data_IF_005217660761
#
_entry.id   IF_005217660761
#
_cell.length_a   1.000
_cell.length_b   1.000
_cell.length_c   1.000
_cell.angle_alpha   90.00
_cell.angle_beta   90.00
_cell.angle_gamma   90.00
#
_symmetry.space_group_name_H-M   'P 1'
#
loop_
_entity.id
_entity.type
_entity.pdbx_description
1 polymer ?
#
# COMPACT_ATOMS: atom_id res chain seq x y z
N UNK A 1 52.37 13.65 17.89
CA UNK A 1 51.37 12.99 19.22
C UNK A 1 50.56 14.34 19.29
N UNK A 2 48.92 13.70 19.29
CA UNK A 2 48.46 12.43 18.44
C UNK A 2 46.71 13.20 18.09
N UNK A 3 46.88 12.88 16.51
CA UNK A 3 45.31 13.03 16.00
C UNK A 3 43.93 12.35 16.61
N UNK A 4 43.74 13.60 17.73
CA UNK A 4 42.29 13.27 18.21
C UNK A 4 41.04 13.99 17.19
N UNK A 5 41.12 13.79 16.23
CA UNK A 5 40.26 13.51 15.25
C UNK A 5 39.30 12.36 14.87
N UNK A 6 38.95 11.80 15.39
CA UNK A 6 38.39 9.86 15.47
C UNK A 6 37.24 9.99 16.07
N UNK A 7 37.08 11.39 17.15
CA UNK A 7 35.62 10.85 17.72
C UNK A 7 34.79 11.19 17.33
N UNK A 8 34.46 12.82 16.92
CA UNK A 8 33.46 13.67 15.86
C UNK A 8 33.28 12.90 14.50
N UNK A 9 34.23 12.58 13.98
CA UNK A 9 33.89 11.56 12.81
C UNK A 9 32.97 10.03 13.12
N UNK A 10 32.97 9.20 13.96
CA UNK A 10 32.49 8.11 14.70
C UNK A 10 31.13 8.84 14.61
N UNK A 11 30.81 9.77 15.51
CA UNK A 11 29.73 10.50 15.74
C UNK A 11 29.03 11.15 14.59
N UNK A 12 29.55 11.44 13.95
CA UNK A 12 28.31 11.94 12.76
C UNK A 12 28.21 11.30 11.64
N UNK A 13 29.07 9.71 11.65
CA UNK A 13 28.62 8.24 10.75
C UNK A 13 27.60 8.11 11.47
N UNK A 14 27.62 8.22 13.15
CA UNK A 14 26.39 7.55 13.75
C UNK A 14 24.95 8.51 13.52
N UNK A 15 25.22 9.67 13.71
CA UNK A 15 23.94 10.58 13.59
C UNK A 15 23.39 10.17 12.26
N UNK A 16 24.44 10.55 10.87
CA UNK A 16 23.85 10.00 9.64
C UNK A 16 23.22 8.71 9.70
N UNK A 17 23.61 7.66 10.58
CA UNK A 17 23.13 6.11 10.07
C UNK A 17 21.49 6.36 10.81
N UNK A 18 21.17 7.09 11.93
CA UNK A 18 19.98 6.90 12.44
C UNK A 18 19.34 7.82 11.83
N UNK A 19 19.60 8.85 10.64
CA UNK A 19 18.59 9.34 9.94
C UNK A 19 18.07 8.55 8.82
N UNK A 20 19.05 7.49 8.48
CA UNK A 20 18.81 6.62 7.14
C UNK A 20 17.38 5.26 7.99
N UNK A 21 17.26 5.13 8.95
CA UNK A 21 16.66 3.95 9.21
C UNK A 21 14.48 4.53 9.47
N UNK A 22 14.71 5.75 8.90
CA UNK A 22 12.97 6.56 8.94
C UNK A 22 12.18 5.97 7.71
N UNK A 23 12.62 5.09 6.72
CA UNK A 23 12.36 4.53 5.43
C UNK A 23 12.07 3.32 5.59
N UNK A 24 11.72 2.83 6.82
CA UNK A 24 11.37 1.15 6.89
C UNK A 24 10.04 1.32 6.81
N UNK A 25 9.35 1.16 5.63
CA UNK A 25 7.68 0.74 4.81
C UNK A 25 6.86 0.38 5.84
N UNK A 26 6.03 1.02 6.61
CA UNK A 26 5.61 0.12 8.29
C UNK A 26 4.56 -0.78 7.47
N UNK A 27 4.43 -2.09 7.58
CA UNK A 27 3.33 -3.14 7.37
C UNK A 27 2.36 -3.06 7.36
N UNK A 28 1.80 -2.30 5.79
CA UNK A 28 0.02 -1.95 6.19
C UNK A 28 -1.02 -3.11 6.92
N UNK A 29 -1.59 -2.19 7.81
CA UNK A 29 -2.71 -3.39 8.14
C UNK A 29 -3.58 -2.94 8.23
N UNK A 30 -5.07 -3.99 7.10
CA UNK A 30 -5.71 -3.73 6.15
C UNK A 30 -7.20 -3.82 7.00
N UNK A 31 -8.53 -3.40 6.63
CA UNK A 31 -9.23 -4.19 7.25
C UNK A 31 -10.30 -5.35 7.34
N UNK A 32 -10.86 -5.65 8.41
CA UNK A 32 -11.09 -7.50 8.04
C UNK A 32 -11.91 -7.59 6.92
N UNK A 33 -12.40 -6.71 6.16
CA UNK A 33 -13.39 -7.29 5.32
C UNK A 33 -12.68 -6.75 3.86
N UNK A 34 -11.55 -6.98 3.82
CA UNK A 34 -10.71 -6.65 2.74
C UNK A 34 -10.44 -8.13 1.94
N UNK A 35 -10.40 -7.82 0.64
CA UNK A 35 -11.01 -9.17 -0.44
C UNK A 35 -9.24 -8.39 -1.13
N UNK A 36 -8.93 -9.69 -1.98
CA UNK A 36 -7.67 -9.87 -3.01
C UNK A 36 -8.28 -10.13 -4.26
N UNK A 37 -7.81 -9.28 -5.37
CA UNK A 37 -7.84 -9.30 -6.73
C UNK A 37 -6.37 -8.66 -7.36
N UNK A 38 -6.90 -8.76 -8.81
CA UNK A 38 -6.02 -8.05 -10.02
C UNK A 38 -7.20 -7.11 -10.81
N UNK A 39 -7.03 -5.73 -10.10
CA UNK A 39 -7.94 -5.10 -10.41
C UNK A 39 -7.01 -4.01 -11.78
N UNK A 40 -8.41 -3.98 -12.87
CA UNK A 40 -8.17 -2.87 -14.25
C UNK A 40 -8.84 -2.10 -14.16
N UNK A 41 -8.39 -0.75 -14.69
CA UNK A 41 -9.74 -0.26 -14.96
C UNK A 41 -10.03 0.46 -16.19
N UNK A 42 -11.36 -0.51 -16.54
CA UNK A 42 -11.67 -1.07 -17.98
C UNK A 42 -12.59 0.57 -18.09
N UNK A 43 -13.43 1.09 -17.47
CA UNK A 43 -13.95 2.63 -17.53
C UNK A 43 -14.67 3.05 -16.74
N UNK A 44 -13.76 3.89 -16.23
CA UNK A 44 -13.52 4.71 -15.10
C UNK A 44 -15.60 5.11 -14.30
N UNK A 45 -16.17 5.23 -13.91
CA UNK A 45 -15.78 4.22 -12.49
C UNK A 45 -15.64 2.74 -12.38
N UNK A 46 -16.43 1.95 -13.52
CA UNK A 46 -16.36 0.95 -13.96
C UNK A 46 -14.71 0.45 -13.78
N UNK A 47 -14.66 -0.74 -13.33
CA UNK A 47 -13.23 -1.49 -13.21
C UNK A 47 -13.75 -2.96 -13.16
N UNK A 48 -12.47 -3.54 -13.59
CA UNK A 48 -12.73 -5.09 -13.79
C UNK A 48 -11.80 -5.46 -12.43
N UNK A 49 -12.15 -6.75 -11.17
CA UNK A 49 -11.40 -7.45 -10.69
C UNK A 49 -11.36 -8.77 -10.93
N UNK A 50 -10.39 -9.18 -11.25
CA UNK A 50 -10.03 -10.95 -11.39
C UNK A 50 -11.07 -11.22 -12.41
N UNK A 51 -11.69 -10.48 -13.65
CA UNK A 51 -12.65 -11.00 -14.38
C UNK A 51 -14.06 -10.54 -14.03
N UNK A 52 -14.46 -9.93 -12.77
CA UNK A 52 -15.90 -9.70 -12.20
C UNK A 52 -15.80 -8.08 -12.56
N UNK A 53 -16.89 -7.64 -13.44
CA UNK A 53 -17.11 -6.29 -13.56
C UNK A 53 -17.48 -5.75 -11.70
N UNK A 54 -17.04 -4.49 -11.34
CA UNK A 54 -17.06 -4.24 -10.22
C UNK A 54 -17.20 -2.66 -10.77
N UNK A 55 -17.98 -1.89 -9.82
CA UNK A 55 -17.91 -0.13 -10.01
C UNK A 55 -17.07 0.36 -8.43
N UNK A 56 -16.56 1.76 -8.84
CA UNK A 56 -15.92 2.19 -7.50
C UNK A 56 -16.91 3.09 -7.22
N UNK A 57 -17.19 3.28 -5.78
CA UNK A 57 -17.93 3.98 -5.31
C UNK A 57 -17.69 5.35 -5.53
N UNK A 58 -18.71 6.38 -5.10
CA UNK A 58 -18.91 8.02 -5.59
C UNK A 58 -17.15 8.47 -4.44
N UNK A 59 -17.12 8.08 -2.88
CA UNK A 59 -16.13 8.21 -2.45
C UNK A 59 -15.09 7.73 -2.28
N UNK A 60 -15.08 6.51 -3.17
CA UNK A 60 -13.65 5.42 -2.65
C UNK A 60 -12.64 6.11 -3.08
N UNK A 61 -11.15 5.64 -2.46
CA UNK A 61 -9.79 6.04 -2.84
C UNK A 61 -9.06 4.65 -2.72
N UNK A 62 -8.17 4.84 -3.75
CA UNK A 62 -7.02 4.63 -4.14
C UNK A 62 -5.89 4.69 -3.55
N UNK A 63 -4.87 3.82 -3.21
CA UNK A 63 -3.82 3.88 -2.36
C UNK A 63 -2.54 3.20 -3.15
N UNK A 64 -1.57 4.21 -3.54
CA UNK A 64 -0.58 3.29 -4.12
C UNK A 64 0.07 2.31 -2.74
N UNK A 65 1.69 2.27 -3.55
CA UNK A 65 2.28 1.37 -2.73
C UNK A 65 2.88 2.42 -1.65
N UNK A 66 2.88 3.65 -1.96
CA UNK A 66 3.53 4.38 -1.00
C UNK A 66 2.78 5.10 -0.03
N UNK A 67 1.13 4.48 0.20
CA UNK A 67 -0.09 4.95 1.16
C UNK A 67 -0.10 6.34 0.49
N UNK A 68 0.24 6.68 -0.89
CA UNK A 68 -0.47 8.68 -1.25
C UNK A 68 -1.65 7.69 -2.16
N UNK A 69 -2.67 8.35 -2.28
CA UNK A 69 -4.19 8.87 -2.80
C UNK A 69 -3.55 8.90 -4.24
N UNK A 70 -3.95 7.93 -5.24
CA UNK A 70 -3.10 8.03 -6.49
C UNK A 70 -5.12 8.42 -7.41
N UNK A 71 -4.85 9.31 -8.15
CA UNK A 71 -5.92 9.59 -8.93
C UNK A 71 -5.82 8.89 -9.98
N UNK A 72 -7.71 7.99 -10.21
CA UNK A 72 -7.57 6.75 -11.11
C UNK A 72 -7.09 7.38 -12.53
N UNK A 73 -7.54 8.23 -13.42
CA UNK A 73 -6.63 8.45 -14.39
C UNK A 73 -5.43 8.41 -14.54
N UNK A 74 -4.16 8.38 -13.55
CA UNK A 74 -3.09 8.00 -13.77
C UNK A 74 -2.56 6.22 -13.72
N UNK A 75 -4.01 5.44 -13.21
CA UNK A 75 -3.08 4.10 -13.19
C UNK A 75 -3.35 3.61 -15.22
N UNK A 76 -3.56 4.50 -15.76
CA UNK A 76 -4.06 3.50 -17.18
C UNK A 76 -4.82 2.56 -17.31
N UNK A 77 -4.29 1.46 -18.15
CA UNK A 77 -5.20 0.47 -18.57
C UNK A 77 -4.49 -1.11 -17.83
N UNK A 78 -3.49 -0.53 -17.07
CA UNK A 78 -2.58 -1.68 -16.23
C UNK A 78 -2.97 -2.70 -15.81
N UNK A 79 -2.74 -3.55 -15.45
CA UNK A 79 -3.85 -5.00 -14.10
C UNK A 79 -2.73 -4.72 -12.79
N UNK A 80 -3.24 -4.36 -11.97
CA UNK A 80 -2.47 -4.03 -10.36
C UNK A 80 -2.91 -5.19 -9.60
N UNK A 81 -2.17 -5.72 -8.69
CA UNK A 81 -2.58 -5.94 -8.07
C UNK A 81 -3.33 -5.98 -6.58
N UNK A 82 -4.43 -5.85 -6.10
CA UNK A 82 -4.67 -4.85 -4.95
C UNK A 82 -5.43 -5.43 -3.84
N UNK A 83 -5.54 -4.83 -2.90
CA UNK A 83 -6.47 -5.23 -1.71
C UNK A 83 -7.62 -4.11 -1.80
N UNK A 84 -8.75 -4.38 -1.66
CA UNK A 84 -10.31 -3.55 -1.72
C UNK A 84 -11.08 -4.10 -0.58
N UNK A 85 -12.10 -2.80 -0.32
CA UNK A 85 -13.06 -3.56 0.17
C UNK A 85 -14.31 -2.94 -0.26
N UNK A 86 -15.57 -3.49 -0.10
CA UNK A 86 -17.11 -3.04 -0.27
C UNK A 86 -17.57 -2.75 0.10
N UNK A 87 -18.63 -1.60 -0.07
CA UNK A 87 -19.59 -1.43 0.71
C UNK A 87 -20.23 -1.74 0.48
N UNK A 88 -22.29 -1.52 1.43
CA UNK A 88 -23.61 -2.50 1.72
C UNK A 88 -23.79 -2.63 0.33
N UNK A 89 -23.40 -1.65 -0.93
CA UNK A 89 -24.04 -1.75 -1.89
C UNK A 89 -23.18 -2.72 -2.90
N UNK A 90 -22.21 -3.45 -2.31
CA UNK A 90 -21.04 -3.99 -3.18
C UNK A 90 -20.57 -3.02 -3.98
N UNK A 91 -20.57 -1.85 -3.85
CA UNK A 91 -19.34 -1.15 -4.86
C UNK A 91 -18.26 -1.20 -3.94
N UNK A 92 -17.17 -0.87 -4.64
CA UNK A 92 -15.46 -0.57 -4.03
C UNK A 92 -15.24 0.87 -3.42
N UNK A 93 -15.16 0.78 -1.67
CA UNK A 93 -15.00 1.93 -1.35
C UNK A 93 -13.55 2.17 -1.03
N UNK A 94 -12.89 1.05 -0.74
CA UNK A 94 -10.95 1.57 -0.38
C UNK A 94 -10.41 0.07 -1.54
N UNK A 95 -9.19 0.84 -2.09
CA UNK A 95 -8.38 0.09 -3.05
C UNK A 95 -6.81 0.49 -2.62
N UNK A 96 -6.16 -0.91 -2.17
CA UNK A 96 -4.88 -0.52 -1.74
C UNK A 96 -3.63 -1.04 -3.19
N UNK A 97 -3.27 -0.88 -3.89
CA UNK A 97 -1.80 -1.54 -4.96
C UNK A 97 -1.07 -2.11 -3.70
N UNK A 98 -0.59 -3.05 -4.20
CA UNK A 98 0.09 -4.08 -2.85
C UNK A 98 1.30 -3.71 -3.97
N UNK A 99 2.50 -3.73 -3.15
CA UNK A 99 3.70 -4.27 -3.72
C UNK A 99 3.92 -5.69 -3.77
N UNK A 100 5.18 -5.79 -4.44
CA UNK A 100 5.61 -7.29 -4.32
C UNK A 100 5.35 -8.49 -3.70
N UNK A 101 5.97 -7.66 -2.37
CA UNK A 101 6.43 -7.84 -0.71
C UNK A 101 4.83 -8.12 -0.27
N UNK A 102 4.15 -7.81 -0.29
CA UNK A 102 2.58 -7.78 0.54
C UNK A 102 1.79 -8.46 -0.32
N UNK A 103 1.92 -8.41 -1.69
CA UNK A 103 0.90 -10.03 -2.05
C UNK A 103 1.41 -11.04 -2.36
N UNK A 104 2.48 -11.65 -1.95
CA UNK A 104 3.18 -12.68 -1.63
C UNK A 104 2.90 -13.12 -0.32
N UNK A 105 2.56 -12.28 0.73
CA UNK A 105 1.96 -12.73 2.01
C UNK A 105 0.40 -13.24 1.86
N UNK A 106 -0.24 -13.63 2.70
CA UNK A 106 -1.51 -14.14 3.11
C UNK A 106 -2.32 -13.43 3.51
N UNK A 107 -3.30 -12.62 2.86
CA UNK A 107 -4.25 -11.79 3.11
C UNK A 107 -4.77 -11.56 4.42
N UNK A 108 -4.74 -13.16 5.16
CA UNK A 108 -5.65 -13.38 6.36
C UNK A 108 -3.90 -12.95 7.52
N UNK A 109 -2.64 -13.08 7.17
CA UNK A 109 -2.15 -12.54 8.05
C UNK A 109 -2.14 -10.64 8.14
N UNK A 110 -2.41 -10.07 7.08
CA UNK A 110 -2.52 -8.88 7.04
C UNK A 110 -3.98 -7.99 7.45
N UNK A 111 -4.90 -8.71 7.92
CA UNK A 111 -6.22 -8.34 8.25
C UNK A 111 -5.98 -8.09 10.02
N UNK A 112 -6.55 -6.92 9.96
CA UNK A 112 -6.40 -6.40 11.60
C UNK A 112 -7.60 -6.78 12.64
N UNK A 113 -8.06 -8.24 11.69
CA UNK A 113 -9.18 -8.70 12.78
C UNK A 113 -8.89 -9.60 13.60
N UNK A 114 -7.34 -9.39 14.25
CA UNK A 114 -7.26 -10.24 15.38
C UNK A 114 -6.37 -9.82 16.25
N UNK A 115 -6.30 -8.23 16.54
CA UNK A 115 -5.76 -7.37 17.75
C UNK A 115 -7.30 -6.83 18.31
N UNK A 116 -7.90 -7.99 19.15
CA UNK A 116 -8.65 -8.06 20.64
C UNK A 116 -7.51 -8.40 21.27
#
# INVERSE_FOLDING_TARGET
MLTTMRPIRLLMIFLLATLAFSAMAAQRDFPASTLRGKLTITDYPNVTVSGNALRLSPGSRIWNTEQLTQIPNSLGTDTYVVNYTLNAQGEIDRVWVLTPDEASQKIETQRNGNKL
#
